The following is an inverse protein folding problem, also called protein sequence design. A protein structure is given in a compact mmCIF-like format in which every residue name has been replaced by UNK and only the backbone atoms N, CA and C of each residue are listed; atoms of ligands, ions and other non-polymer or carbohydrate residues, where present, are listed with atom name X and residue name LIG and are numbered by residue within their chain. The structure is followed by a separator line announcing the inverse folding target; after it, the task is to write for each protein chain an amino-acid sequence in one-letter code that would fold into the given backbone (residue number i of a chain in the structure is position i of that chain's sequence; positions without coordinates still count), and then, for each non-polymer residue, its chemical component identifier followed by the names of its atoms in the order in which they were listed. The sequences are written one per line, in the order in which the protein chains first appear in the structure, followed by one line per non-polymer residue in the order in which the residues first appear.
data_IF_371935389338
#
_entry.id   IF_371935389338
#
_cell.length_a   1.000
_cell.length_b   1.000
_cell.length_c   1.000
_cell.angle_alpha   90.00
_cell.angle_beta   90.00
_cell.angle_gamma   90.00
#
_symmetry.space_group_name_H-M   'P 1'
#
loop_
_entity.id
_entity.type
_entity.pdbx_description
1 polymer ?
#
# COMPACT_ATOMS: atom_id res chain seq x y z
N UNK A 1 -37.24 -7.47 -3.83
CA UNK A 1 -36.59 -8.96 -3.30
C UNK A 1 -35.28 -8.94 -3.14
N UNK A 2 -34.32 -8.21 -3.89
CA UNK A 2 -32.61 -8.05 -4.66
C UNK A 2 -32.30 -7.59 -3.06
N UNK A 3 -33.25 -6.55 -2.36
CA UNK A 3 -32.88 -6.20 -0.96
C UNK A 3 -32.57 -6.84 0.28
N UNK A 4 -33.34 -7.50 0.23
CA UNK A 4 -33.70 -8.37 1.03
C UNK A 4 -32.63 -9.15 1.57
N UNK A 5 -32.39 -10.04 0.34
CA UNK A 5 -31.06 -11.03 0.01
C UNK A 5 -29.94 -9.99 0.02
N UNK A 6 -29.96 -9.25 -0.08
CA UNK A 6 -28.48 -8.64 0.09
C UNK A 6 -28.37 -8.27 1.65
N UNK A 7 -29.60 -7.90 2.59
CA UNK A 7 -29.44 -7.32 3.83
C UNK A 7 -28.94 -9.16 5.03
N UNK A 8 -29.30 -10.05 4.21
CA UNK A 8 -29.04 -11.31 4.61
C UNK A 8 -27.86 -11.89 4.69
N UNK A 9 -27.60 -11.44 3.13
CA UNK A 9 -26.32 -12.21 2.81
C UNK A 9 -24.95 -11.08 3.48
N UNK A 10 -25.42 -9.57 3.47
CA UNK A 10 -24.51 -8.82 4.03
C UNK A 10 -24.16 -9.11 5.83
N UNK A 11 -25.17 -9.49 6.43
CA UNK A 11 -25.62 -9.77 7.73
C UNK A 11 -24.96 -11.06 7.94
N UNK A 12 -25.13 -12.42 7.20
CA UNK A 12 -24.02 -13.49 7.69
C UNK A 12 -22.70 -13.46 7.43
N UNK A 13 -22.25 -12.45 6.55
CA UNK A 13 -20.71 -12.22 6.15
C UNK A 13 -19.78 -11.16 7.49
N UNK A 14 -20.74 -10.49 7.43
CA UNK A 14 -20.18 -9.51 8.90
C UNK A 14 -20.42 -10.26 10.15
N UNK A 15 -21.16 -10.93 10.49
CA UNK A 15 -21.78 -11.43 11.59
C UNK A 15 -20.64 -12.52 12.24
N UNK A 16 -20.54 -13.46 11.34
CA UNK A 16 -19.40 -14.70 11.87
C UNK A 16 -18.20 -14.84 10.82
N UNK A 17 -18.16 -15.31 9.82
CA UNK A 17 -16.60 -15.23 9.08
C UNK A 17 -15.23 -14.23 8.99
N UNK A 18 -16.05 -12.99 8.56
CA UNK A 18 -15.39 -11.39 8.86
C UNK A 18 -14.52 -11.52 10.35
N UNK A 19 -15.46 -11.63 11.25
CA UNK A 19 -14.75 -11.23 12.90
C UNK A 19 -13.84 -11.76 13.29
N UNK A 20 -13.96 -13.26 12.99
CA UNK A 20 -13.10 -14.72 13.06
C UNK A 20 -11.98 -14.43 11.85
N UNK A 21 -12.05 -13.86 10.77
CA UNK A 21 -11.00 -13.22 9.70
C UNK A 21 -10.46 -12.42 10.35
N UNK A 22 -10.74 -11.24 10.73
CA UNK A 22 -9.78 -10.07 11.64
C UNK A 22 -9.05 -10.79 12.50
N UNK A 23 -9.85 -11.02 13.52
CA UNK A 23 -8.80 -11.84 14.71
C UNK A 23 -7.77 -12.95 14.56
N UNK A 24 -7.92 -13.87 13.46
CA UNK A 24 -6.51 -14.52 12.88
C UNK A 24 -5.45 -13.40 12.24
N UNK A 25 -6.18 -12.51 11.28
CA UNK A 25 -5.36 -11.94 10.41
C UNK A 25 -4.27 -10.36 11.26
N UNK A 26 -5.40 -10.12 11.63
CA UNK A 26 -4.30 -8.71 12.45
C UNK A 26 -2.87 -9.34 13.35
N UNK A 27 -3.13 -10.66 14.62
CA UNK A 27 -2.24 -10.72 15.28
C UNK A 27 -1.05 -11.67 14.39
N UNK A 28 -1.34 -12.09 13.16
CA UNK A 28 -0.43 -12.90 12.69
C UNK A 28 0.76 -11.89 12.04
N UNK A 29 -0.45 -10.85 11.63
CA UNK A 29 0.59 -9.71 10.89
C UNK A 29 1.60 -9.29 11.92
N UNK A 30 0.96 -8.80 13.27
CA UNK A 30 1.34 -8.48 14.43
C UNK A 30 3.24 -8.96 14.68
N UNK A 31 2.76 -10.47 14.84
CA UNK A 31 4.00 -11.51 15.13
C UNK A 31 4.69 -11.10 13.74
N UNK A 32 4.63 -10.91 12.84
CA UNK A 32 5.71 -11.16 11.35
C UNK A 32 6.28 -9.97 11.84
N UNK A 33 5.78 -8.83 11.88
CA UNK A 33 6.10 -7.55 11.91
C UNK A 33 7.15 -7.51 12.91
N UNK A 34 6.60 -8.00 14.09
CA UNK A 34 7.46 -8.38 15.48
C UNK A 34 8.75 -8.44 15.09
N UNK A 35 8.62 -9.78 14.53
CA UNK A 35 9.97 -11.01 14.28
C UNK A 35 10.78 -10.14 13.33
N UNK A 36 10.41 -9.39 12.68
CA UNK A 36 11.27 -8.54 11.43
C UNK A 36 12.09 -7.88 11.84
N UNK A 37 11.32 -7.03 13.03
CA UNK A 37 11.91 -6.14 13.61
C UNK A 37 13.44 -7.24 14.62
N UNK A 38 13.00 -7.87 15.13
CA UNK A 38 13.77 -8.60 16.29
C UNK A 38 14.87 -9.10 15.16
N UNK A 39 14.59 -9.53 14.09
CA UNK A 39 15.65 -9.93 13.11
C UNK A 39 16.67 -8.62 12.58
N UNK A 40 16.17 -8.04 12.07
CA UNK A 40 16.97 -6.28 12.04
C UNK A 40 17.96 -6.26 13.61
N UNK A 41 17.69 -5.97 14.48
CA UNK A 41 18.46 -6.11 15.62
C UNK A 41 19.18 -6.79 15.76
N UNK A 42 19.43 -8.30 15.80
CA UNK A 42 20.20 -8.71 15.84
C UNK A 42 21.23 -9.19 15.22
N UNK A 43 21.18 -8.57 13.60
CA UNK A 43 21.96 -8.04 12.95
C UNK A 43 22.92 -7.35 12.91
N UNK A 44 22.09 -6.25 13.07
CA UNK A 44 22.47 -4.53 12.93
C UNK A 44 22.73 -4.12 14.04
N UNK A 45 23.67 -2.55 14.07
CA UNK A 45 23.99 -1.88 15.17
C UNK A 45 22.51 -0.93 14.98
N UNK A 46 22.82 -0.20 16.04
CA UNK A 46 21.18 0.94 15.86
C UNK A 46 21.78 2.15 14.98
N UNK A 47 23.11 2.50 15.12
CA UNK A 47 23.52 3.20 14.25
C UNK A 47 23.70 2.83 12.79
N UNK A 48 24.38 1.60 12.63
CA UNK A 48 23.82 1.53 10.96
C UNK A 48 22.43 1.24 10.38
N UNK A 49 21.74 0.63 11.38
CA UNK A 49 19.86 0.60 10.65
C UNK A 49 19.96 2.08 11.04
N UNK A 50 20.21 3.31 11.79
CA UNK A 50 19.33 4.42 11.38
C UNK A 50 20.19 5.10 10.29
N UNK A 51 21.27 5.18 9.67
CA UNK A 51 21.76 5.15 8.34
C UNK A 51 21.53 4.56 6.89
N UNK A 52 20.86 3.65 7.27
CA UNK A 52 20.82 2.63 6.14
C UNK A 52 19.67 3.08 5.66
N UNK A 53 19.87 3.39 4.00
CA UNK A 53 18.53 3.84 2.92
C UNK A 53 17.95 2.68 2.86
N UNK A 54 18.11 1.57 2.61
CA UNK A 54 16.99 0.39 2.90
C UNK A 54 17.67 -0.60 3.57
N UNK A 55 17.01 -0.53 4.98
CA UNK A 55 17.31 -2.06 5.82
C UNK A 55 17.66 -3.05 5.54
N UNK A 56 16.25 -3.89 4.40
CA UNK A 56 16.33 -4.66 4.62
C UNK A 56 17.06 -5.42 3.16
N UNK A 57 17.82 -4.30 2.29
CA UNK A 57 18.99 -4.90 1.73
C UNK A 57 20.66 -5.08 2.49
N UNK A 58 20.48 -3.78 3.65
CA UNK A 58 21.84 -4.07 4.07
C UNK A 58 21.87 -5.06 5.05
N UNK A 59 20.57 -5.59 5.41
CA UNK A 59 20.22 -6.70 6.60
C UNK A 59 20.77 -7.83 5.89
N UNK A 60 20.44 -8.23 4.76
CA UNK A 60 20.22 -9.59 3.42
C UNK A 60 21.77 -9.67 2.83
N UNK A 61 22.97 -8.30 3.05
CA UNK A 61 24.13 -8.75 2.83
C UNK A 61 24.71 -9.23 3.70
N UNK A 62 24.19 -9.35 5.20
CA UNK A 62 25.10 -9.73 6.13
C UNK A 62 24.32 -11.12 6.17
N UNK A 63 23.27 -11.50 5.77
CA UNK A 63 23.04 -13.06 6.36
C UNK A 63 22.56 -13.75 5.02
N UNK A 64 22.51 -13.12 3.49
CA UNK A 64 21.76 -14.08 2.69
C UNK A 64 22.61 -14.53 1.44
N UNK A 65 24.52 -13.79 1.63
CA UNK A 65 24.87 -13.92 0.99
C UNK A 65 24.66 -13.57 -0.57
N UNK A 66 24.99 -14.32 -1.27
CA UNK A 66 24.86 -13.99 -3.17
C UNK A 66 23.57 -14.34 -3.74
N UNK A 67 22.66 -14.81 -2.62
CA UNK A 67 21.49 -14.59 -3.11
C UNK A 67 20.50 -12.91 -3.07
N UNK A 68 21.44 -12.23 -2.03
CA UNK A 68 21.18 -10.31 -2.12
C UNK A 68 20.61 -9.46 -3.13
N UNK A 69 21.16 -9.86 -4.29
CA UNK A 69 20.78 -9.11 -5.18
C UNK A 69 19.35 -9.95 -5.83
N UNK A 70 18.34 -10.96 -5.57
CA UNK A 70 17.29 -10.91 -6.21
C UNK A 70 16.51 -10.40 -5.49
N UNK A 71 16.89 -9.69 -3.71
CA UNK A 71 16.12 -9.39 -2.71
C UNK A 71 14.96 -7.56 -3.45
N UNK A 72 15.93 -6.58 -3.76
CA UNK A 72 15.59 -5.81 -4.39
C UNK A 72 14.41 -5.81 -5.06
N UNK A 73 14.55 -6.96 -6.32
CA UNK A 73 13.95 -7.28 -7.37
C UNK A 73 12.45 -7.82 -7.07
N UNK A 74 12.42 -8.87 -5.85
CA UNK A 74 11.24 -8.80 -4.99
C UNK A 74 10.66 -8.21 -3.71
N UNK A 75 11.64 -7.66 -3.93
CA UNK A 75 10.96 -6.12 -2.79
C UNK A 75 10.27 -5.23 -4.10
N UNK A 76 10.42 -4.75 -4.85
CA UNK A 76 9.75 -4.01 -5.90
C UNK A 76 8.99 -4.78 -6.52
N UNK A 77 8.76 -5.93 -6.85
CA UNK A 77 7.02 -6.69 -7.34
C UNK A 77 6.64 -6.38 -6.14
N UNK A 78 6.53 -6.75 -4.68
CA UNK A 78 5.91 -7.07 -3.81
C UNK A 78 5.13 -4.90 -3.96
N UNK A 79 6.08 -4.24 -3.80
CA UNK A 79 5.70 -2.52 -3.45
C UNK A 79 4.77 -2.49 -5.11
N UNK A 80 4.91 -3.23 -6.19
CA UNK A 80 4.15 -3.11 -7.59
C UNK A 80 2.59 -3.57 -6.83
N UNK A 81 2.70 -4.38 -6.48
CA UNK A 81 1.68 -5.29 -6.20
C UNK A 81 0.63 -4.42 -5.32
N UNK A 82 1.29 -3.43 -4.20
CA UNK A 82 0.55 -3.03 -3.17
C UNK A 82 0.20 -1.70 -4.23
N UNK A 83 0.67 -0.86 -5.08
CA UNK A 83 0.60 0.30 -6.07
C UNK A 83 -0.60 -0.31 -6.52
N UNK A 84 -0.68 -1.77 -7.12
CA UNK A 84 -1.77 -1.90 -8.14
C UNK A 84 -3.01 -1.79 -7.63
N UNK A 85 -3.04 -2.68 -6.06
CA UNK A 85 -4.20 -2.72 -5.25
C UNK A 85 -5.00 -1.55 -4.80
N UNK A 86 -3.90 -0.46 -4.94
CA UNK A 86 -3.98 1.10 -3.83
C UNK A 86 -4.76 1.88 -5.52
N UNK A 87 -4.05 1.50 -6.26
CA UNK A 87 -4.75 1.68 -7.48
C UNK A 87 -6.20 1.70 -7.87
N UNK A 88 -6.65 0.73 -8.04
CA UNK A 88 -8.58 0.10 -8.35
C UNK A 88 -8.73 0.55 -7.26
N UNK A 89 -8.26 0.59 -6.01
CA UNK A 89 -9.25 1.05 -4.66
C UNK A 89 -9.74 2.53 -4.69
N UNK A 90 -8.79 3.29 -4.42
CA UNK A 90 -8.19 4.55 -4.83
C UNK A 90 -9.49 5.23 -5.78
N UNK A 91 -9.48 4.47 -7.41
CA UNK A 91 -9.88 5.06 -8.19
C UNK A 91 -11.43 4.66 -8.22
N UNK A 92 -11.97 3.61 -7.19
CA UNK A 92 -13.13 3.35 -7.12
C UNK A 92 -13.96 4.10 -5.65
N UNK A 93 -13.19 4.50 -4.52
CA UNK A 93 -13.27 5.77 -3.89
C UNK A 93 -13.50 7.30 -4.46
N UNK A 94 -12.81 7.53 -4.80
CA UNK A 94 -12.81 8.87 -6.02
C UNK A 94 -14.26 9.32 -6.76
N UNK A 95 -14.24 7.41 -7.64
CA UNK A 95 -15.24 7.78 -8.09
C UNK A 95 -16.77 7.67 -7.59
N UNK A 96 -17.11 7.37 -6.32
CA UNK A 96 -17.95 7.34 -5.03
C UNK A 96 -17.34 8.99 -4.21
N UNK A 97 -16.88 9.20 -4.12
CA UNK A 97 -16.39 10.29 -3.70
C UNK A 97 -17.45 11.85 -4.62
N UNK A 98 -16.88 11.38 -5.76
CA UNK A 98 -17.32 12.33 -6.94
C UNK A 98 -19.02 12.37 -7.19
N UNK A 99 -19.74 10.96 -6.59
CA UNK A 99 -21.14 10.48 -6.46
C UNK A 99 -21.66 11.54 -5.54
N UNK A 100 -21.11 11.89 -3.93
CA UNK A 100 -21.62 12.24 -2.94
C UNK A 100 -21.14 13.56 -3.33
N UNK A 101 -20.98 14.40 -3.92
CA UNK A 101 -20.14 15.70 -4.39
C UNK A 101 -19.00 16.20 -3.90
N UNK A 102 -17.76 15.57 -3.35
CA UNK A 102 -16.75 15.70 -2.78
C UNK A 102 -15.82 16.35 -3.40
N UNK A 103 -16.40 15.42 -4.96
CA UNK A 103 -15.21 15.96 -6.19
C UNK A 103 -15.81 16.51 -6.97
N UNK A 104 -15.24 17.12 -8.31
CA UNK A 104 -15.95 17.50 -9.46
C UNK A 104 -16.76 15.87 -10.12
N UNK A 105 -17.93 16.25 -10.73
CA UNK A 105 -18.44 15.27 -11.55
C UNK A 105 -17.45 14.66 -12.19
N UNK A 106 -16.31 14.72 -13.10
CA UNK A 106 -15.75 14.24 -13.79
C UNK A 106 -15.10 12.97 -13.63
N UNK A 107 -14.64 13.07 -12.47
CA UNK A 107 -14.47 11.89 -11.33
C UNK A 107 -15.42 10.54 -11.14
N UNK A 108 -16.42 10.86 -11.34
CA UNK A 108 -17.83 9.59 -11.03
C UNK A 108 -17.98 9.19 -12.66
N UNK A 109 -16.95 9.53 -13.63
CA UNK A 109 -17.16 8.92 -15.12
C UNK A 109 -16.89 7.47 -15.14
N UNK A 110 -17.68 6.77 -15.82
CA UNK A 110 -17.00 5.45 -16.53
C UNK A 110 -16.89 5.44 -17.73
N UNK A 111 -15.82 4.70 -18.43
CA UNK A 111 -15.15 4.22 -19.08
C UNK A 111 -15.76 3.44 -19.91
N UNK A 112 -16.88 3.65 -20.92
CA UNK A 112 -18.03 2.75 -21.62
C UNK A 112 -17.52 1.36 -22.17
N UNK A 113 -16.39 1.31 -22.82
CA UNK A 113 -15.40 -0.26 -23.32
C UNK A 113 -15.13 -0.80 -22.14
N UNK A 114 -14.42 -0.67 -21.07
CA UNK A 114 -13.42 -1.33 -20.54
C UNK A 114 -14.06 -1.04 -18.50
N UNK A 115 -15.65 -0.69 -18.77
CA UNK A 115 -16.09 -0.23 -17.17
C UNK A 115 -14.79 0.27 -16.51
N UNK A 116 -13.79 1.30 -16.55
CA UNK A 116 -12.97 1.36 -15.42
C UNK A 116 -13.25 3.02 -15.72
N UNK A 117 -13.30 2.98 -13.88
CA UNK A 117 -13.21 4.76 -13.61
C UNK A 117 -11.74 5.36 -13.61
N UNK A 118 -11.24 5.63 -15.03
CA UNK A 118 -10.58 5.96 -15.72
C UNK A 118 -10.00 7.42 -15.19
N UNK A 119 -11.03 8.78 -15.09
CA UNK A 119 -10.62 9.71 -14.35
C UNK A 119 -9.75 9.63 -12.75
N UNK A 120 -10.75 8.88 -11.83
CA UNK A 120 -10.21 7.95 -10.82
C UNK A 120 -9.40 7.74 -10.12
N UNK A 121 -8.74 7.26 -11.38
CA UNK A 121 -7.81 5.92 -11.75
C UNK A 121 -6.40 7.33 -11.87
N UNK A 122 -6.66 8.12 -12.44
CA UNK A 122 -5.83 9.43 -12.76
C UNK A 122 -4.75 10.00 -12.07
N UNK A 123 -6.20 10.82 -11.21
CA UNK A 123 -6.70 11.29 -10.03
C UNK A 123 -5.29 10.85 -9.04
N UNK A 124 -5.83 9.02 -8.66
CA UNK A 124 -4.89 8.38 -7.68
C UNK A 124 -3.47 8.55 -7.96
N UNK A 125 -3.16 8.49 -9.46
CA UNK A 125 -1.61 8.25 -10.21
C UNK A 125 -1.27 10.00 -10.10
N UNK A 126 -1.95 10.70 -10.44
CA UNK A 126 -1.29 12.26 -10.23
C UNK A 126 -0.91 12.47 -8.63
N UNK A 127 -1.81 12.03 -8.02
CA UNK A 127 -1.78 12.20 -6.09
C UNK A 127 -0.15 11.96 -5.89
N UNK A 128 -0.13 10.50 -5.90
CA UNK A 128 1.06 9.38 -5.89
C UNK A 128 2.46 10.43 -6.32
N UNK A 129 2.31 10.98 -7.89
CA UNK A 129 3.01 11.27 -8.51
C UNK A 129 3.58 13.23 -7.67
N UNK A 130 2.63 13.22 -7.59
CA UNK A 130 2.77 14.54 -6.49
C UNK A 130 3.33 14.65 -5.69
N UNK A 131 3.14 13.76 -4.60
CA UNK A 131 3.26 13.42 -3.26
C UNK A 131 4.92 12.82 -3.44
N UNK A 132 5.63 11.95 -4.52
CA UNK A 132 6.61 11.72 -4.44
C UNK A 132 7.57 12.62 -5.13
N UNK A 133 7.15 13.82 -5.90
CA UNK A 133 8.13 15.33 -6.00
C UNK A 133 8.11 15.58 -5.11
N UNK A 134 7.05 16.12 -4.41
CA UNK A 134 7.20 17.52 -3.12
C UNK A 134 7.86 16.55 -2.03
N UNK A 135 7.78 14.98 -1.81
CA UNK A 135 8.81 14.23 -0.47
C UNK A 135 10.25 14.28 -0.88
N UNK A 136 10.94 14.30 -2.33
CA UNK A 136 11.90 14.43 -3.22
C UNK A 136 12.70 15.49 -2.63
N UNK A 137 12.08 16.94 -3.47
CA UNK A 137 12.21 18.21 -3.45
C UNK A 137 12.85 18.62 -1.90
N UNK A 138 11.95 18.47 -0.49
CA UNK A 138 12.18 18.34 0.83
C UNK A 138 13.76 17.60 0.87
N UNK A 139 13.32 16.50 0.59
CA UNK A 139 14.42 15.71 0.98
C UNK A 139 15.85 16.57 0.63
N UNK A 140 16.19 16.72 -0.60
CA UNK A 140 17.00 17.05 -1.34
C UNK A 140 17.38 18.45 -1.53
N UNK A 141 16.43 19.24 -0.45
CA UNK A 141 16.60 20.95 -0.11
C UNK A 141 17.45 20.82 0.85
N UNK A 142 17.14 20.44 1.59
CA UNK A 142 18.00 20.11 2.88
C UNK A 142 20.33 19.70 2.59
N UNK A 143 20.14 18.80 2.00
CA UNK A 143 21.51 18.80 1.05
C UNK A 143 22.46 19.65 0.45
N UNK A 144 21.23 20.41 0.06
CA UNK A 144 22.00 22.03 -0.77
C UNK A 144 22.18 23.07 -0.27
N UNK A 145 22.09 23.08 0.98
CA UNK A 145 22.66 24.21 1.67
C UNK A 145 23.66 24.39 2.54
N UNK A 146 24.64 23.86 2.17
CA UNK A 146 26.15 24.27 2.48
C UNK A 146 27.03 24.62 0.86
#
# INVERSE_FOLDING_TARGET
MVKRAQKIFVSQIVTGNLWLSIIIAVPTVTVLYLLTNISYFTVMTKAALLSSNAVAVTWGESVLGPVVRALPILISISALGSLNGGLYTGGRYSMVGARYGYLPEVFSCIQNARKTPLPGIVLEVKQIQIFFQTFFDLRFSDVNID
#
